data_IF_713422360272
#
_entry.id   IF_713422360272
#
_cell.length_a   1.000
_cell.length_b   1.000
_cell.length_c   1.000
_cell.angle_alpha   90.00
_cell.angle_beta   90.00
_cell.angle_gamma   90.00
#
_symmetry.space_group_name_H-M   'P 1'
#
loop_
_entity.id
_entity.type
_entity.pdbx_description
1 polymer ?
#
# COMPACT_ATOMS: atom_id res chain seq x y z
N UNK A 1 -18.65 -32.39 -47.90
CA UNK A 1 -17.47 -33.21 -46.53
C UNK A 1 -16.41 -32.38 -46.36
N UNK A 2 -14.98 -32.47 -47.12
CA UNK A 2 -14.49 -31.82 -46.96
C UNK A 2 -14.06 -30.43 -47.23
N UNK A 3 -15.29 -29.52 -47.56
CA UNK A 3 -15.30 -28.10 -47.95
C UNK A 3 -16.34 -28.13 -46.45
N UNK A 4 -17.55 -28.05 -46.16
CA UNK A 4 -17.66 -28.05 -44.35
C UNK A 4 -16.82 -27.95 -43.62
N UNK A 5 -16.18 -29.27 -43.40
CA UNK A 5 -14.89 -29.16 -42.14
C UNK A 5 -14.35 -28.28 -42.43
N UNK A 6 -13.80 -27.53 -43.57
CA UNK A 6 -12.72 -26.30 -43.50
C UNK A 6 -13.48 -25.05 -43.09
N UNK A 7 -14.84 -25.04 -43.61
CA UNK A 7 -15.51 -23.54 -43.31
C UNK A 7 -15.39 -23.56 -41.84
N UNK A 8 -15.92 -25.18 -41.02
CA UNK A 8 -16.14 -24.98 -39.89
C UNK A 8 -14.71 -25.18 -38.86
N UNK A 9 -13.65 -25.70 -39.04
CA UNK A 9 -12.40 -25.06 -38.28
C UNK A 9 -12.27 -23.98 -38.88
N UNK A 10 -12.34 -23.12 -39.74
CA UNK A 10 -11.87 -21.51 -39.92
C UNK A 10 -13.06 -20.70 -39.35
N UNK A 11 -14.68 -20.96 -39.09
CA UNK A 11 -15.37 -20.29 -38.05
C UNK A 11 -14.58 -20.40 -36.40
N UNK A 12 -14.34 -21.89 -36.51
CA UNK A 12 -13.84 -22.20 -34.87
C UNK A 12 -12.70 -21.10 -34.72
N UNK A 13 -11.47 -21.40 -35.69
CA UNK A 13 -10.26 -20.53 -35.71
C UNK A 13 -10.81 -18.95 -35.34
N UNK A 14 -11.81 -18.27 -36.14
CA UNK A 14 -12.06 -17.04 -35.93
C UNK A 14 -12.31 -16.71 -34.41
N UNK A 15 -13.32 -17.68 -34.00
CA UNK A 15 -14.39 -17.36 -32.93
C UNK A 15 -13.19 -17.49 -31.46
N UNK A 16 -11.86 -18.23 -31.94
CA UNK A 16 -10.93 -18.48 -31.07
C UNK A 16 -10.14 -17.19 -30.62
N UNK A 17 -10.17 -16.99 -32.13
CA UNK A 17 -9.13 -15.55 -31.95
C UNK A 17 -9.67 -14.17 -31.79
N UNK A 18 -10.63 -14.41 -31.46
CA UNK A 18 -12.17 -13.01 -31.57
C UNK A 18 -11.95 -13.02 -29.22
N UNK A 19 -12.40 -14.68 -29.13
CA UNK A 19 -12.28 -14.68 -27.48
C UNK A 19 -10.84 -14.47 -27.09
N UNK A 20 -10.07 -14.59 -27.94
CA UNK A 20 -8.80 -14.42 -27.30
C UNK A 20 -8.24 -13.10 -27.05
N UNK A 21 -8.23 -12.18 -28.58
CA UNK A 21 -8.35 -10.71 -28.42
C UNK A 21 -9.20 -9.93 -27.12
N UNK A 22 -10.33 -10.23 -27.10
CA UNK A 22 -10.88 -10.17 -25.61
C UNK A 22 -10.38 -10.24 -25.00
N UNK A 23 -10.12 -11.50 -24.10
CA UNK A 23 -9.23 -11.56 -22.88
C UNK A 23 -7.86 -10.72 -22.65
N UNK A 24 -7.51 -10.48 -24.03
CA UNK A 24 -5.90 -9.62 -23.75
C UNK A 24 -6.33 -8.55 -23.42
N UNK A 25 -7.34 -7.94 -24.11
CA UNK A 25 -7.48 -6.58 -23.82
C UNK A 25 -8.24 -6.54 -22.54
N UNK A 26 -9.09 -7.91 -21.54
CA UNK A 26 -9.92 -7.31 -20.80
C UNK A 26 -8.19 -7.16 -19.78
N UNK A 27 -7.65 -8.23 -19.50
CA UNK A 27 -5.87 -8.51 -18.95
C UNK A 27 -5.35 -7.11 -18.76
N UNK A 28 -5.38 -6.67 -20.27
CA UNK A 28 -4.47 -5.26 -19.88
C UNK A 28 -5.05 -4.38 -19.40
N UNK A 29 -6.46 -3.86 -19.44
CA UNK A 29 -6.83 -3.17 -18.91
C UNK A 29 -6.80 -2.77 -17.46
N UNK A 30 -7.13 -4.44 -16.59
CA UNK A 30 -6.37 -4.95 -15.41
C UNK A 30 -5.46 -5.05 -14.85
N UNK A 31 -4.13 -4.41 -16.45
CA UNK A 31 -2.68 -3.98 -15.77
C UNK A 31 -1.94 -5.61 -15.08
N UNK A 32 -2.71 -6.88 -15.85
CA UNK A 32 -2.51 -8.28 -15.72
C UNK A 32 -1.47 -9.14 -16.83
N UNK A 33 -0.28 -8.85 -16.30
CA UNK A 33 0.40 -10.10 -17.55
C UNK A 33 0.71 -11.63 -17.22
N UNK A 34 -0.18 -12.17 -18.24
CA UNK A 34 0.50 -13.61 -18.39
C UNK A 34 1.77 -13.95 -18.73
N UNK A 35 2.20 -14.75 -17.90
CA UNK A 35 3.12 -15.46 -18.25
C UNK A 35 3.52 -17.03 -18.29
N UNK A 36 4.53 -17.37 -18.88
CA UNK A 36 4.72 -19.37 -19.12
C UNK A 36 6.50 -19.22 -19.16
N UNK A 37 6.84 -19.81 -17.83
CA UNK A 37 8.38 -20.36 -17.86
C UNK A 37 8.12 -21.77 -18.35
N UNK A 38 9.40 -22.18 -19.73
CA UNK A 38 9.61 -22.91 -20.03
C UNK A 38 10.94 -23.66 -19.20
N UNK A 39 10.92 -24.91 -18.63
CA UNK A 39 11.92 -25.09 -17.93
C UNK A 39 13.26 -25.88 -18.55
N UNK A 40 13.27 -26.56 -19.13
CA UNK A 40 14.02 -26.79 -19.93
C UNK A 40 14.85 -25.97 -20.93
N UNK A 41 14.36 -25.10 -21.50
CA UNK A 41 14.44 -23.62 -21.99
C UNK A 41 15.08 -22.73 -21.48
N UNK A 42 15.15 -22.64 -20.24
CA UNK A 42 15.14 -21.56 -19.29
C UNK A 42 14.29 -20.10 -19.67
N UNK A 43 13.57 -20.29 -20.46
CA UNK A 43 13.19 -19.02 -21.32
C UNK A 43 11.74 -18.48 -20.49
N UNK A 44 11.60 -17.79 -20.58
CA UNK A 44 10.14 -16.51 -20.05
C UNK A 44 9.28 -16.25 -21.09
N UNK A 45 8.24 -16.32 -21.67
CA UNK A 45 7.19 -16.20 -22.34
C UNK A 45 6.29 -15.25 -21.62
N UNK A 46 6.09 -13.99 -22.07
CA UNK A 46 5.02 -13.03 -21.60
C UNK A 46 3.56 -12.54 -22.86
N UNK A 47 2.49 -13.10 -22.90
CA UNK A 47 1.75 -13.24 -23.31
C UNK A 47 1.23 -12.24 -24.02
N UNK A 48 1.52 -10.88 -23.27
CA UNK A 48 0.89 -9.38 -23.66
C UNK A 48 2.18 -8.53 -23.53
N UNK A 49 2.51 -8.06 -25.12
CA UNK A 49 3.24 -7.04 -25.88
C UNK A 49 2.99 -5.77 -25.35
N UNK A 50 3.81 -5.70 -23.76
CA UNK A 50 3.76 -3.89 -23.62
C UNK A 50 3.99 -3.10 -24.61
N UNK A 51 3.66 -3.17 -25.79
CA UNK A 51 3.92 -2.17 -26.93
C UNK A 51 2.78 -1.66 -26.91
N UNK A 52 1.33 -2.34 -26.57
CA UNK A 52 0.62 -1.25 -26.89
C UNK A 52 -0.09 -0.90 -25.27
N UNK A 53 0.46 -0.87 -24.25
CA UNK A 53 0.12 -0.42 -23.32
C UNK A 53 0.38 0.97 -23.31
N UNK A 54 -0.76 1.78 -22.98
CA UNK A 54 -1.22 3.64 -22.76
C UNK A 54 -0.03 3.83 -21.59
N UNK A 55 0.06 3.62 -20.85
CA UNK A 55 0.83 3.20 -19.23
C UNK A 55 2.51 3.61 -19.59
N UNK A 56 2.96 2.87 -21.12
CA UNK A 56 4.24 2.17 -21.90
C UNK A 56 5.43 1.58 -20.82
N UNK A 57 4.68 1.06 -20.33
CA UNK A 57 4.97 -0.57 -19.78
C UNK A 57 6.25 -0.72 -19.78
N UNK A 58 7.46 -0.92 -20.11
CA UNK A 58 8.47 -2.11 -20.88
C UNK A 58 8.96 -2.77 -19.75
N UNK A 59 8.62 -3.92 -19.50
CA UNK A 59 9.29 -4.50 -18.35
C UNK A 59 10.47 -5.10 -18.72
N UNK A 60 10.91 -5.17 -20.20
CA UNK A 60 11.96 -5.76 -20.52
C UNK A 60 12.43 -4.72 -21.94
N UNK A 61 12.72 -3.59 -21.99
CA UNK A 61 13.59 -2.90 -22.95
C UNK A 61 14.06 -3.86 -24.16
N UNK A 62 14.02 -3.88 -25.56
CA UNK A 62 14.81 -4.60 -26.54
C UNK A 62 14.74 -6.10 -26.03
N UNK A 63 14.89 -6.39 -25.65
CA UNK A 63 14.47 -7.94 -25.16
C UNK A 63 13.10 -8.27 -26.09
N UNK A 64 14.33 -9.38 -26.93
CA UNK A 64 13.26 -10.14 -27.87
C UNK A 64 12.88 -11.59 -26.90
N UNK A 65 11.17 -11.45 -27.20
CA UNK A 65 10.22 -12.53 -26.35
C UNK A 65 10.85 -13.59 -27.42
N UNK A 66 11.26 -14.77 -26.53
CA UNK A 66 11.23 -15.31 -24.54
C UNK A 66 12.30 -14.38 -24.22
N UNK A 67 12.55 -14.39 -23.10
CA UNK A 67 13.18 -14.17 -22.42
C UNK A 67 14.23 -15.01 -21.33
N UNK A 68 15.05 -14.49 -21.06
CA UNK A 68 16.08 -15.75 -20.32
C UNK A 68 15.40 -15.44 -18.97
N UNK A 69 15.18 -17.01 -18.03
CA UNK A 69 14.96 -16.28 -16.66
C UNK A 69 15.80 -15.72 -15.75
N UNK A 70 17.26 -16.07 -15.86
CA UNK A 70 18.76 -15.24 -15.38
C UNK A 70 18.20 -13.41 -16.00
N UNK A 71 17.50 -13.37 -17.03
CA UNK A 71 17.59 -11.58 -17.05
C UNK A 71 16.36 -11.37 -16.08
N UNK A 72 15.15 -12.18 -16.40
CA UNK A 72 14.02 -11.73 -15.08
C UNK A 72 14.65 -11.54 -13.83
N UNK A 73 15.33 -12.26 -13.61
CA UNK A 73 15.82 -12.72 -11.94
C UNK A 73 17.03 -11.05 -11.62
N UNK A 74 17.21 -10.92 -12.94
CA UNK A 74 18.37 -9.20 -12.68
C UNK A 74 17.30 -8.26 -12.45
N UNK A 75 16.15 -8.11 -13.03
CA UNK A 75 15.23 -7.06 -12.85
C UNK A 75 14.70 -6.79 -11.78
N UNK A 76 14.70 -8.54 -10.65
CA UNK A 76 14.12 -8.15 -9.56
C UNK A 76 15.29 -7.65 -8.75
N UNK A 77 14.46 -6.16 -7.65
CA UNK A 77 14.92 -5.33 -6.51
C UNK A 77 15.56 -6.74 -6.46
N UNK A 78 17.39 -6.27 -5.54
CA UNK A 78 18.06 -7.51 -5.05
C UNK A 78 17.71 -8.17 -3.83
N UNK A 79 16.98 -7.44 -2.69
CA UNK A 79 16.76 -7.89 -1.62
C UNK A 79 15.47 -8.85 -1.70
N UNK A 80 14.67 -8.81 -2.89
CA UNK A 80 13.39 -9.62 -2.94
C UNK A 80 13.68 -10.97 -3.70
N UNK A 81 14.84 -11.02 -4.39
CA UNK A 81 15.33 -11.98 -5.22
C UNK A 81 15.08 -13.37 -4.45
N UNK A 82 15.65 -13.63 -3.52
CA UNK A 82 15.81 -14.82 -2.42
C UNK A 82 14.33 -15.58 -2.08
N UNK A 83 13.41 -14.64 -1.44
CA UNK A 83 12.28 -14.40 -1.23
C UNK A 83 11.39 -15.22 -2.69
N UNK A 84 11.99 -14.66 -3.91
CA UNK A 84 11.30 -15.09 -5.08
C UNK A 84 12.05 -16.30 -5.76
N UNK A 85 12.99 -16.69 -5.60
CA UNK A 85 13.64 -17.96 -5.28
C UNK A 85 13.32 -19.14 -4.85
N UNK A 86 13.18 -19.26 -3.39
CA UNK A 86 12.15 -19.51 -2.67
C UNK A 86 10.81 -20.31 -3.19
N UNK A 87 10.02 -19.06 -3.28
CA UNK A 87 9.17 -19.68 -3.83
C UNK A 87 8.85 -20.37 -5.00
N UNK A 88 9.28 -20.46 -6.18
CA UNK A 88 9.35 -20.60 -7.29
C UNK A 88 9.95 -22.15 -7.41
N UNK A 89 11.06 -21.99 -6.12
CA UNK A 89 11.68 -23.96 -5.84
C UNK A 89 10.98 -23.97 -5.05
N UNK A 90 9.59 -23.76 -4.37
CA UNK A 90 8.34 -24.70 -3.86
C UNK A 90 7.46 -25.53 -4.98
N UNK A 91 7.08 -24.47 -5.58
CA UNK A 91 6.75 -25.41 -7.11
C UNK A 91 7.29 -26.02 -7.32
N UNK A 92 8.20 -26.21 -8.26
CA UNK A 92 9.78 -26.77 -8.89
C UNK A 92 9.83 -28.64 -8.15
N UNK A 93 9.75 -28.02 -6.67
CA UNK A 93 9.95 -29.19 -5.84
C UNK A 93 8.48 -30.12 -5.62
N UNK A 94 7.28 -29.59 -6.02
CA UNK A 94 5.74 -29.89 -5.82
C UNK A 94 5.68 -29.82 -4.54
N UNK A 95 6.29 -28.95 -3.80
CA UNK A 95 5.76 -28.36 -2.45
C UNK A 95 4.70 -27.50 -2.30
N UNK A 96 4.44 -26.64 -3.25
CA UNK A 96 3.43 -25.60 -3.60
C UNK A 96 2.66 -25.72 -5.26
N UNK A 97 1.60 -26.14 -4.89
CA UNK A 97 0.21 -25.67 -6.07
C UNK A 97 0.18 -24.34 -6.60
N UNK A 98 0.17 -23.52 -5.66
CA UNK A 98 0.36 -21.63 -6.14
C UNK A 98 1.18 -20.99 -4.96
N UNK A 99 1.41 -20.35 -5.68
CA UNK A 99 2.48 -18.96 -4.93
C UNK A 99 1.51 -17.51 -5.48
N UNK A 100 2.06 -16.64 -4.33
CA UNK A 100 2.22 -15.36 -4.80
C UNK A 100 3.05 -14.72 -3.95
N UNK A 101 3.58 -13.52 -4.65
CA UNK A 101 4.52 -12.93 -4.21
C UNK A 101 4.27 -11.92 -4.55
N UNK A 102 4.40 -10.58 -3.58
CA UNK A 102 5.16 -9.36 -4.04
C UNK A 102 6.28 -9.02 -3.79
N UNK A 103 6.96 -8.13 -5.12
CA UNK A 103 8.06 -8.29 -5.32
C UNK A 103 8.43 -6.88 -6.18
N UNK A 104 9.34 -6.08 -5.92
CA UNK A 104 10.28 -5.06 -6.96
C UNK A 104 11.17 -5.24 -7.86
N UNK A 105 10.44 -4.54 -8.67
CA UNK A 105 11.21 -4.79 -9.94
C UNK A 105 11.55 -3.60 -10.76
N UNK A 106 12.82 -3.66 -11.43
CA UNK A 106 13.21 -2.44 -11.94
C UNK A 106 12.71 -2.48 -13.57
N UNK A 107 11.28 -1.65 -13.81
CA UNK A 107 10.73 -1.74 -15.06
C UNK A 107 11.33 -0.68 -15.80
N UNK A 108 11.42 -0.59 -16.94
CA UNK A 108 12.17 0.29 -18.05
C UNK A 108 10.65 1.38 -18.51
N UNK A 109 10.78 2.92 -18.61
CA UNK A 109 9.87 3.55 -18.62
C UNK A 109 10.46 4.63 -19.89
N UNK A 110 9.50 5.59 -20.42
CA UNK A 110 10.22 6.33 -21.22
C UNK A 110 11.14 7.32 -20.93
N UNK A 111 11.04 7.52 -19.84
CA UNK A 111 12.06 8.63 -18.75
C UNK A 111 13.51 7.87 -17.90
N UNK A 112 13.42 6.67 -18.26
CA UNK A 112 14.42 5.62 -17.75
C UNK A 112 14.01 4.56 -16.60
N UNK A 113 14.60 3.56 -15.66
CA UNK A 113 14.24 2.97 -15.12
C UNK A 113 13.90 3.14 -13.85
N UNK A 114 12.48 2.73 -13.64
CA UNK A 114 11.15 3.11 -12.46
C UNK A 114 11.67 1.62 -11.46
N UNK A 115 11.41 2.18 -10.40
CA UNK A 115 11.19 0.89 -9.16
C UNK A 115 9.93 0.41 -9.20
N UNK A 116 8.55 -0.59 -9.68
CA UNK A 116 7.48 -1.00 -9.36
C UNK A 116 7.07 -2.19 -8.47
N UNK A 117 6.35 -2.04 -7.71
CA UNK A 117 5.95 -3.43 -7.02
C UNK A 117 4.76 -3.87 -8.06
N UNK A 118 5.30 -5.03 -8.24
CA UNK A 118 4.29 -5.82 -8.57
C UNK A 118 4.33 -7.86 -7.90
N UNK A 119 2.62 -7.68 -8.00
CA UNK A 119 2.31 -9.09 -7.71
C UNK A 119 2.47 -10.20 -8.66
N UNK A 120 3.17 -11.17 -8.01
CA UNK A 120 2.96 -12.26 -8.84
C UNK A 120 2.70 -13.49 -8.53
N UNK A 121 1.61 -14.23 -9.31
CA UNK A 121 1.04 -15.54 -8.63
C UNK A 121 1.84 -16.47 -10.19
N UNK A 122 1.93 -17.20 -9.37
CA UNK A 122 2.58 -18.75 -9.82
C UNK A 122 1.81 -20.02 -9.90
N UNK A 123 1.69 -20.73 -10.76
CA UNK A 123 1.44 -22.02 -10.44
C UNK A 123 2.17 -23.14 -11.50
N UNK A 124 1.85 -24.44 -10.84
CA UNK A 124 2.58 -25.52 -12.02
C UNK A 124 1.49 -25.57 -13.35
N UNK A 125 2.89 -25.76 -14.23
CA UNK A 125 1.80 -25.63 -15.76
C UNK A 125 1.31 -27.27 -16.05
N UNK A 126 1.89 -27.52 -17.33
CA UNK A 126 2.21 -28.59 -17.70
C UNK A 126 2.96 -29.46 -17.27
N UNK A 127 2.49 -30.45 -17.43
CA UNK A 127 3.72 -31.95 -17.27
C UNK A 127 3.80 -33.13 -17.92
N UNK A 128 5.09 -33.75 -17.83
CA UNK A 128 5.50 -35.17 -18.92
C UNK A 128 4.55 -36.22 -18.47
N UNK A 129 4.65 -37.27 -19.50
CA UNK A 129 4.01 -38.46 -19.32
C UNK A 129 4.15 -39.25 -17.78
N UNK A 130 5.80 -38.88 -16.98
CA UNK A 130 6.11 -39.54 -15.89
C UNK A 130 6.20 -38.19 -14.91
N UNK A 131 5.00 -37.67 -15.23
CA UNK A 131 4.67 -36.52 -14.14
C UNK A 131 5.51 -35.34 -13.92
N UNK A 132 6.84 -35.30 -14.54
CA UNK A 132 8.09 -34.05 -14.62
C UNK A 132 7.38 -32.56 -14.55
N UNK A 133 7.75 -31.71 -14.05
CA UNK A 133 7.14 -30.40 -14.70
C UNK A 133 8.15 -29.69 -15.60
N UNK A 134 7.33 -29.41 -16.78
CA UNK A 134 7.60 -29.22 -17.97
C UNK A 134 7.66 -27.42 -18.05
N UNK A 135 6.07 -27.12 -17.31
CA UNK A 135 6.00 -25.42 -17.43
C UNK A 135 5.72 -25.09 -15.98
N UNK A 136 5.75 -23.67 -15.40
CA UNK A 136 5.37 -22.82 -14.61
C UNK A 136 4.51 -21.61 -15.16
N UNK A 137 3.35 -21.26 -14.90
CA UNK A 137 2.90 -20.34 -15.42
C UNK A 137 2.27 -19.38 -14.39
N UNK A 138 1.53 -18.20 -14.85
CA UNK A 138 1.37 -17.26 -13.75
C UNK A 138 0.78 -15.86 -14.65
N UNK A 139 0.48 -15.01 -13.50
CA UNK A 139 0.43 -13.50 -13.47
C UNK A 139 1.47 -12.74 -13.05
N UNK A 140 1.81 -11.52 -13.60
CA UNK A 140 2.12 -10.12 -12.94
C UNK A 140 1.38 -9.39 -13.02
N UNK A 141 0.74 -8.46 -11.82
CA UNK A 141 0.40 -7.05 -11.63
C UNK A 141 0.69 -6.15 -11.37
N UNK A 142 0.19 -4.66 -11.25
CA UNK A 142 1.03 -3.57 -10.75
C UNK A 142 0.31 -3.62 -9.60
N UNK A 143 0.89 -3.17 -8.52
CA UNK A 143 0.36 -3.02 -7.04
C UNK A 143 1.33 -1.86 -6.77
N UNK A 144 1.89 -0.74 -7.49
CA UNK A 144 2.54 0.15 -7.27
C UNK A 144 1.54 1.23 -6.40
N UNK A 145 0.59 1.24 -7.25
CA UNK A 145 -0.56 2.48 -7.03
C UNK A 145 -1.23 2.23 -5.77
N UNK A 146 -1.62 0.79 -5.41
CA UNK A 146 -2.38 0.44 -3.81
C UNK A 146 -0.54 0.54 -2.96
N UNK A 147 0.41 0.56 -3.17
CA UNK A 147 1.47 0.88 -2.42
C UNK A 147 1.55 1.66 -1.70
N UNK A 148 1.85 2.72 -2.55
CA UNK A 148 1.95 4.67 -2.97
C UNK A 148 0.38 4.87 -1.39
N UNK A 149 -0.59 4.08 -1.78
CA UNK A 149 -1.88 4.67 -1.08
C UNK A 149 -1.92 3.92 0.10
N UNK A 150 -1.40 2.73 0.41
CA UNK A 150 -1.30 2.45 1.76
C UNK A 150 0.06 3.17 2.30
N UNK A 151 1.05 3.73 2.20
CA UNK A 151 2.16 4.45 2.54
C UNK A 151 1.30 5.70 3.11
N UNK A 152 0.68 6.31 1.91
CA UNK A 152 -0.17 7.65 2.04
C UNK A 152 -0.91 7.64 3.26
N UNK A 153 -2.20 6.49 3.28
CA UNK A 153 -3.00 6.24 4.39
C UNK A 153 -2.29 6.31 5.91
N UNK A 154 -0.98 5.38 5.67
CA UNK A 154 -0.32 4.90 7.20
C UNK A 154 0.00 6.50 7.60
N UNK A 155 0.90 7.08 6.85
CA UNK A 155 1.40 8.55 7.28
C UNK A 155 0.53 9.14 7.77
N UNK A 156 -1.15 9.24 7.42
CA UNK A 156 -1.99 10.20 7.46
C UNK A 156 -2.54 9.92 9.31
N UNK A 157 -2.56 8.10 9.09
CA UNK A 157 -3.20 8.06 10.19
C UNK A 157 -2.35 8.08 11.19
N UNK A 158 -1.06 7.97 11.16
CA UNK A 158 0.34 8.55 12.25
C UNK A 158 0.12 10.02 12.94
N UNK A 159 -0.27 11.11 11.33
CA UNK A 159 -0.24 12.44 11.85
C UNK A 159 -1.32 12.61 12.66
N UNK A 160 -2.72 11.84 12.33
CA UNK A 160 -4.08 11.82 13.01
C UNK A 160 -3.95 11.37 14.36
N UNK A 161 -3.46 10.38 14.80
CA UNK A 161 -3.35 9.90 15.96
C UNK A 161 -2.19 10.64 16.96
N UNK A 162 -0.87 11.29 16.71
CA UNK A 162 -0.27 12.32 17.38
C UNK A 162 -0.98 13.84 17.17
N UNK A 163 -1.71 14.35 16.72
CA UNK A 163 -2.54 15.29 16.58
C UNK A 163 -3.89 15.30 17.67
N UNK A 164 -4.40 14.33 17.41
CA UNK A 164 -5.05 13.69 18.86
C UNK A 164 -4.59 13.63 20.13
N UNK A 165 -3.20 12.86 20.43
CA UNK A 165 -3.01 12.76 21.81
C UNK A 165 -1.81 13.82 22.16
N UNK A 166 -1.89 15.26 21.33
CA UNK A 166 -1.35 16.41 21.96
C UNK A 166 -2.54 17.27 22.18
N UNK A 167 -3.61 17.02 21.13
CA UNK A 167 -4.98 17.44 21.98
C UNK A 167 -5.73 17.12 23.30
N UNK A 168 -5.28 15.50 23.25
CA UNK A 168 -5.51 15.21 24.90
C UNK A 168 -4.93 15.38 26.28
N UNK A 169 -3.45 15.85 25.79
CA UNK A 169 -2.38 16.77 26.55
C UNK A 169 -2.50 17.44 26.81
N UNK A 170 -2.96 18.68 26.10
CA UNK A 170 -3.69 19.52 26.18
C UNK A 170 -4.86 20.25 27.43
N UNK A 171 -6.05 19.41 27.03
CA UNK A 171 -7.36 19.18 27.62
C UNK A 171 -7.13 19.03 29.18
N UNK A 172 -6.27 18.24 29.43
CA UNK A 172 -5.61 17.61 30.46
C UNK A 172 -4.93 18.44 31.14
N UNK A 173 -4.16 18.97 30.70
CA UNK A 173 -3.07 20.30 31.38
C UNK A 173 -4.10 21.87 31.88
N UNK A 174 -4.98 21.63 30.60
CA UNK A 174 -6.06 22.97 30.80
C UNK A 174 -7.24 22.61 31.94
N UNK A 175 -7.66 21.58 31.77
CA UNK A 175 -8.05 21.08 33.08
C UNK A 175 -7.82 21.24 34.62
N UNK A 176 -6.68 20.64 34.45
CA UNK A 176 -5.58 21.07 35.92
C UNK A 176 -5.02 22.58 36.03
N UNK A 177 -5.02 23.66 34.91
CA UNK A 177 -5.09 24.85 35.52
C UNK A 177 -6.29 25.76 35.20
N UNK A 178 -7.08 24.94 34.99
CA UNK A 178 -8.79 25.92 35.85
C UNK A 178 -9.40 25.44 36.83
N UNK A 179 -9.16 24.01 37.42
CA UNK A 179 -9.33 23.31 38.51
C UNK A 179 -8.83 24.46 39.78
N UNK A 180 -7.58 24.10 39.36
CA UNK A 180 -6.59 24.78 40.95
C UNK A 180 -7.51 26.34 41.06
N UNK A 181 -7.32 27.47 40.32
CA UNK A 181 -8.13 28.45 40.56
C UNK A 181 -9.60 28.56 41.08
N UNK A 182 -10.36 27.30 40.36
CA UNK A 182 -11.42 27.69 40.44
C UNK A 182 -11.74 27.01 41.89
N UNK A 183 -11.21 25.66 42.07
CA UNK A 183 -10.73 25.28 43.41
C UNK A 183 -10.59 25.88 44.80
N UNK A 184 -9.99 27.13 44.23
CA UNK A 184 -9.43 28.37 45.51
C UNK A 184 -10.70 29.44 45.97
N UNK A 185 -11.54 29.90 44.70
CA UNK A 185 -12.58 30.97 44.40
C UNK A 185 -13.68 29.93 45.60
N UNK A 186 -14.03 28.31 44.95
CA UNK A 186 -15.03 28.10 45.73
C UNK A 186 -14.56 27.95 47.18
N UNK A 187 -13.32 27.74 47.66
CA UNK A 187 -13.22 27.83 49.12
C UNK A 187 -12.95 29.36 49.82
N UNK A 188 -12.55 30.55 48.97
CA UNK A 188 -12.60 31.10 49.63
C UNK A 188 -13.99 32.05 49.66
N UNK A 189 -15.49 31.74 48.53
CA UNK A 189 -16.49 31.83 48.68
C UNK A 189 -17.15 31.08 49.85
N UNK A 190 -16.84 30.20 50.28
CA UNK A 190 -17.57 29.28 51.17
C UNK A 190 -16.57 29.71 52.38
N UNK A 191 -15.84 30.38 52.73
CA UNK A 191 -15.25 31.30 53.81
C UNK A 191 -15.80 32.22 54.65
N UNK A 192 -16.40 32.96 53.08
CA UNK A 192 -17.18 34.41 53.16
C UNK A 192 -18.35 34.32 53.65
N UNK A 193 -19.02 33.06 54.16
CA UNK A 193 -20.25 32.67 55.10
C UNK A 193 -19.98 32.67 56.68
N UNK A 194 -18.46 32.29 56.91
CA UNK A 194 -18.92 32.01 58.08
C UNK A 194 -17.66 33.05 59.03
N UNK A 195 -16.96 34.39 58.06
CA UNK A 195 -16.49 35.43 58.42
C UNK A 195 -17.24 36.18 59.35
N UNK A 196 -17.27 37.05 60.43
CA UNK A 196 -18.29 38.35 60.74
C UNK A 196 -17.38 39.60 60.75
N UNK A 197 -16.15 39.22 60.44
CA UNK A 197 -14.45 40.84 60.09
C UNK A 197 -15.08 41.64 58.82
N UNK A 198 -14.84 42.36 58.81
CA UNK A 198 -15.70 43.12 57.77
C UNK A 198 -14.34 43.55 56.91
N UNK A 199 -13.41 43.75 57.50
CA UNK A 199 -11.57 43.46 57.09
C UNK A 199 -11.50 42.57 56.45
N UNK A 200 -11.69 41.75 56.81
CA UNK A 200 -11.10 40.22 56.50
C UNK A 200 -11.98 39.63 55.47
N UNK A 201 -12.97 39.97 55.29
CA UNK A 201 -14.39 39.70 54.02
C UNK A 201 -13.79 40.70 52.78
N UNK A 202 -13.41 41.94 53.40
CA UNK A 202 -12.66 42.54 51.75
C UNK A 202 -11.40 41.83 51.23
N UNK A 203 -10.47 41.48 52.15
CA UNK A 203 -9.44 40.78 51.59
C UNK A 203 -9.62 39.30 50.93
N UNK A 204 -10.46 38.57 51.27
CA UNK A 204 -10.93 36.99 50.66
C UNK A 204 -11.84 37.39 49.05
N UNK A 205 -12.60 38.80 49.33
CA UNK A 205 -13.45 39.12 48.12
C UNK A 205 -11.99 39.73 47.29
N UNK A 206 -11.20 40.75 46.96
CA UNK A 206 -9.56 41.14 46.54
C UNK A 206 -9.00 39.83 46.15
N UNK A 207 -8.55 38.44 46.65
CA UNK A 207 -7.94 37.17 46.32
C UNK A 207 -9.24 36.53 45.37
N UNK A 208 -10.54 36.31 45.24
CA UNK A 208 -11.59 36.22 44.24
C UNK A 208 -11.22 36.71 43.23
N UNK A 209 -11.26 38.18 43.15
CA UNK A 209 -11.27 38.87 41.81
C UNK A 209 -10.11 38.72 41.39
N UNK A 210 -9.09 38.61 41.90
CA UNK A 210 -7.47 38.66 41.62
C UNK A 210 -7.25 37.19 40.65
N UNK A 211 -7.44 36.21 41.37
CA UNK A 211 -7.91 34.91 40.58
C UNK A 211 -8.85 34.26 39.31
N UNK A 212 -10.20 35.48 39.51
CA UNK A 212 -11.12 35.44 38.23
C UNK A 212 -9.95 36.79 37.09
N UNK A 213 -9.40 37.24 37.57
CA UNK A 213 -8.89 38.28 36.38
C UNK A 213 -7.40 37.56 35.34
N UNK A 214 -6.68 36.95 36.32
CA UNK A 214 -5.28 36.37 36.07
C UNK A 214 -5.50 35.49 34.81
N UNK A 215 -6.57 33.95 35.61
CA UNK A 215 -6.98 33.21 34.71
C UNK A 215 -7.41 33.32 33.08
N UNK A 216 -8.43 34.49 33.49
CA UNK A 216 -9.88 34.17 32.22
C UNK A 216 -9.08 35.37 31.59
N UNK A 217 -8.21 36.07 31.43
CA UNK A 217 -7.52 37.11 30.30
C UNK A 217 -6.78 36.68 30.19
N UNK A 218 -5.40 35.98 30.28
CA UNK A 218 -4.32 35.86 29.59
C UNK A 218 -4.29 34.18 28.78
N UNK A 219 -5.47 33.77 27.50
CA UNK A 219 -5.02 33.25 26.95
C UNK A 219 -3.80 33.14 26.18
N UNK A 220 -2.70 34.06 25.95
CA UNK A 220 -1.72 34.39 25.09
C UNK A 220 -0.46 34.50 25.35
N UNK A 221 0.01 33.38 26.80
CA UNK A 221 1.12 33.90 26.97
C UNK A 221 1.77 32.33 25.75
N UNK A 222 0.93 31.50 25.48
CA UNK A 222 1.40 30.30 24.77
C UNK A 222 1.33 30.33 23.10
N UNK A 223 2.20 31.87 22.72
CA UNK A 223 2.31 31.59 21.50
C UNK A 223 4.11 32.32 21.13
N UNK A 224 4.87 31.99 22.05
CA UNK A 224 6.17 32.60 21.90
C UNK A 224 7.21 31.05 22.52
N UNK A 225 7.31 29.59 21.65
CA UNK A 225 7.91 29.30 21.00
C UNK A 225 7.97 28.55 19.79
N UNK A 226 8.27 29.39 18.87
CA UNK A 226 8.71 29.41 17.36
C UNK A 226 10.08 28.63 17.25
#
# INVERSE_FOLDING_TARGET
MKQEKQTELLRTQQMLNEVNRKLLMTLGVAEVFPWKWELAEHMVWFDARPSDDPAGWEIFHNDSFPVSIARVYQGIYKEDRLRVIEACQGILKGKMKKVVVELRFWAKKREGFVLEWLEMHAIPGKVDENGRLLTVEGSLMSITRRKVMEEELTAAKEKAEEANRLKSALIANMNHEIRTPLNAIVGFASLLSIIDDEKEQQEYIGLIQSLSLIHISEPTRLRRIS
#
